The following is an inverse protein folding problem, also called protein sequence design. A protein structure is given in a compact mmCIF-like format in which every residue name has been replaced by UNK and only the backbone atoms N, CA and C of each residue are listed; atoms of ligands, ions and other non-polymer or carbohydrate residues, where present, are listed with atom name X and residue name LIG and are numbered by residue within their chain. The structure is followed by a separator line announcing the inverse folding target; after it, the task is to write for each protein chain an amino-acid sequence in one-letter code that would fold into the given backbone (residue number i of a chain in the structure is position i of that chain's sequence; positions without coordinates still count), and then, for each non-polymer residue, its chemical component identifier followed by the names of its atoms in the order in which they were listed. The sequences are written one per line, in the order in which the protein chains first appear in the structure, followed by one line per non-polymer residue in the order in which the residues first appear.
data_IF_940587352171
#
_entry.id   IF_940587352171
#
_cell.length_a   1.000
_cell.length_b   1.000
_cell.length_c   1.000
_cell.angle_alpha   90.00
_cell.angle_beta   90.00
_cell.angle_gamma   90.00
#
_symmetry.space_group_name_H-M   'P 1'
#
loop_
_entity.id
_entity.type
_entity.pdbx_description
1 polymer ?
#
# COMPACT_ATOMS: atom_id res chain seq x y z
N UNK A 1 -2.82 12.89 2.04
CA UNK A 1 -3.85 11.80 3.14
C UNK A 1 -5.09 11.47 1.68
N UNK A 2 -5.12 10.50 1.45
CA UNK A 2 -6.17 9.98 0.41
C UNK A 2 -7.32 9.40 1.06
N UNK A 3 -9.01 10.52 0.75
CA UNK A 3 -10.05 9.91 0.84
C UNK A 3 -10.45 8.97 -0.19
N UNK A 4 -11.48 7.92 0.37
CA UNK A 4 -11.87 7.12 -1.12
C UNK A 4 -13.09 7.38 -0.25
N UNK A 5 -14.03 8.18 -1.88
CA UNK A 5 -14.90 8.87 -2.59
C UNK A 5 -16.01 7.98 -2.68
N UNK A 6 -16.07 6.67 -2.82
CA UNK A 6 -16.26 5.57 -3.98
C UNK A 6 -16.07 4.68 -3.34
N UNK A 7 -17.18 3.84 -2.97
CA UNK A 7 -17.51 2.53 -2.60
C UNK A 7 -16.87 1.23 -3.44
N UNK A 8 -16.87 1.53 -4.78
CA UNK A 8 -16.57 0.73 -5.39
C UNK A 8 -14.84 0.70 -5.59
N UNK A 9 -14.52 1.84 -5.72
CA UNK A 9 -12.79 1.97 -4.83
C UNK A 9 -12.28 1.47 -3.53
N UNK A 10 -13.04 1.48 -2.47
CA UNK A 10 -12.85 1.26 -1.38
C UNK A 10 -12.77 -0.38 -1.59
N UNK A 11 -13.90 -0.86 -2.39
CA UNK A 11 -13.89 -2.77 -2.56
C UNK A 11 -12.03 -3.04 -3.13
N UNK A 12 -12.55 -2.44 -4.11
CA UNK A 12 -11.24 -2.63 -4.88
C UNK A 12 -10.17 -2.68 -4.37
N UNK A 13 -9.67 -1.66 -3.15
CA UNK A 13 -8.22 -1.46 -2.55
C UNK A 13 -8.82 -2.49 -1.24
N UNK A 14 -9.87 -3.15 -1.00
CA UNK A 14 -9.60 -3.77 0.00
C UNK A 14 -9.45 -5.28 -0.75
N UNK A 15 -9.69 -5.54 -2.15
CA UNK A 15 -9.10 -6.67 -2.49
C UNK A 15 -8.22 -6.80 -3.14
N UNK A 16 -7.26 -5.83 -3.58
CA UNK A 16 -5.88 -5.61 -3.80
C UNK A 16 -4.79 -5.61 -2.13
N UNK A 17 -5.24 -5.17 -1.84
CA UNK A 17 -4.22 -5.19 -0.15
C UNK A 17 -4.90 -6.98 0.56
N UNK A 18 -6.30 -7.69 0.39
CA UNK A 18 -5.88 -9.04 0.83
C UNK A 18 -5.00 -9.92 -0.20
N UNK A 19 -5.29 -9.68 -1.44
CA UNK A 19 -4.14 -10.48 -2.21
C UNK A 19 -2.65 -9.91 -2.11
N UNK A 20 -2.41 -8.93 -1.70
CA UNK A 20 -0.73 -8.69 -1.40
C UNK A 20 -0.33 -9.45 0.02
N UNK A 21 -1.42 -9.21 0.52
CA UNK A 21 -0.99 -10.20 1.85
C UNK A 21 -0.92 -11.45 1.75
N UNK A 22 -1.60 -12.00 1.09
CA UNK A 22 -2.11 -14.09 0.80
C UNK A 22 -1.28 -14.11 0.60
N UNK A 23 -0.95 -13.74 -1.06
CA UNK A 23 0.09 -14.05 -1.94
C UNK A 23 1.77 -13.58 -1.19
N UNK A 24 1.99 -13.22 -0.13
CA UNK A 24 3.66 -12.65 0.39
C UNK A 24 3.67 -13.93 0.77
N UNK A 25 2.70 -14.67 2.08
CA UNK A 25 3.03 -15.45 2.90
C UNK A 25 3.14 -17.02 2.01
N UNK A 26 2.47 -17.26 0.52
CA UNK A 26 2.54 -18.20 -0.04
C UNK A 26 3.43 -18.04 -1.24
N UNK A 27 3.95 -17.22 -1.55
CA UNK A 27 5.08 -16.85 -2.40
C UNK A 27 6.69 -17.48 -1.54
N UNK A 28 6.41 -17.32 -0.05
CA UNK A 28 7.36 -17.02 1.09
C UNK A 28 7.59 -18.54 0.94
N UNK A 29 6.43 -19.59 1.18
CA UNK A 29 6.53 -20.70 1.42
C UNK A 29 7.03 -21.72 -0.07
N UNK A 30 6.90 -21.13 -1.19
CA UNK A 30 7.11 -21.67 -1.97
C UNK A 30 9.08 -21.38 -2.32
N UNK A 31 9.48 -19.97 -2.23
CA UNK A 31 10.67 -19.33 -2.48
C UNK A 31 11.60 -20.34 -0.90
N UNK A 32 11.28 -20.15 0.17
CA UNK A 32 11.93 -20.66 1.17
C UNK A 32 12.66 -21.97 1.10
N UNK A 33 12.03 -23.00 0.28
CA UNK A 33 12.63 -24.31 -0.14
C UNK A 33 13.98 -24.03 -1.12
N UNK A 34 14.22 -23.15 -1.57
CA UNK A 34 15.10 -22.90 -2.45
C UNK A 34 16.23 -21.57 -2.22
N UNK A 35 15.47 -20.57 -1.51
CA UNK A 35 15.95 -19.43 -1.20
C UNK A 35 16.28 -19.41 0.25
N UNK A 36 17.29 -18.21 0.80
CA UNK A 36 17.43 -17.32 2.00
C UNK A 36 16.21 -16.76 2.14
N UNK A 37 15.96 -16.68 3.27
CA UNK A 37 14.97 -15.67 3.75
C UNK A 37 15.18 -14.65 3.98
N UNK A 38 16.69 -14.18 4.22
CA UNK A 38 17.33 -12.77 4.45
C UNK A 38 17.02 -12.04 2.58
N UNK A 39 17.85 -12.83 1.68
CA UNK A 39 17.55 -11.94 0.27
C UNK A 39 15.89 -12.19 -0.43
N UNK A 40 15.32 -13.22 0.16
CA UNK A 40 13.76 -12.77 -0.36
C UNK A 40 13.00 -11.74 0.45
N UNK A 41 13.47 -11.36 2.09
CA UNK A 41 12.88 -10.21 2.08
C UNK A 41 13.58 -8.53 1.74
N UNK A 42 14.93 -8.82 1.30
CA UNK A 42 15.26 -7.22 0.65
C UNK A 42 14.26 -6.89 -0.57
N UNK A 43 14.03 -7.87 -1.47
CA UNK A 43 13.10 -7.41 -2.35
C UNK A 43 11.69 -7.19 -2.04
N UNK A 44 11.13 -7.85 -0.96
CA UNK A 44 9.98 -6.86 -0.32
C UNK A 44 9.95 -5.70 0.71
N UNK A 45 11.32 -5.41 1.14
CA UNK A 45 11.67 -3.58 1.39
C UNK A 45 11.70 -3.12 0.31
N UNK A 46 12.75 -3.20 -0.67
CA UNK A 46 12.79 -2.41 -1.46
C UNK A 46 11.57 -2.23 -2.41
N UNK A 47 10.75 -3.13 -2.46
CA UNK A 47 8.87 -3.24 -3.16
C UNK A 47 8.12 -2.40 -2.35
N UNK A 48 8.13 -2.53 -1.25
CA UNK A 48 7.41 -1.62 0.12
C UNK A 48 8.09 -0.27 -0.01
N UNK A 49 9.30 -0.36 -0.13
CA UNK A 49 9.70 1.61 0.06
C UNK A 49 9.59 2.15 -1.52
N UNK A 50 9.53 1.32 -2.65
CA UNK A 50 9.60 1.93 -4.05
C UNK A 50 7.96 2.68 -4.02
N UNK A 51 6.85 1.44 -3.42
CA UNK A 51 5.66 1.79 -3.49
C UNK A 51 5.03 2.18 -2.79
N UNK A 52 5.85 2.77 -1.65
CA UNK A 52 5.56 4.23 -0.54
C UNK A 52 5.46 5.22 -1.19
N UNK A 53 6.80 5.08 -1.98
CA UNK A 53 7.39 6.55 -2.36
C UNK A 53 6.40 6.92 -3.61
N UNK A 54 6.04 5.88 -4.57
CA UNK A 54 4.67 5.68 -5.59
C UNK A 54 3.45 6.23 -5.08
N UNK A 55 2.90 5.85 -3.73
CA UNK A 55 1.93 5.78 -3.29
C UNK A 55 1.78 7.75 -2.57
N UNK A 56 3.28 7.67 -1.69
CA UNK A 56 3.24 9.46 -1.40
C UNK A 56 2.81 10.46 -2.63
N UNK A 57 3.77 9.97 -3.50
CA UNK A 57 3.75 11.07 -4.77
C UNK A 57 2.51 11.17 -5.31
N UNK A 58 2.10 10.41 -5.77
CA UNK A 58 0.56 10.22 -6.61
C UNK A 58 -1.06 10.42 -5.76
N UNK A 59 -1.33 9.17 -4.51
CA UNK A 59 -2.22 9.48 -4.23
C UNK A 59 -2.12 10.25 -2.63
N UNK A 60 -0.87 10.46 -2.32
CA UNK A 60 -0.55 11.32 -0.68
C UNK A 60 -0.85 12.43 -1.05
N UNK A 61 -0.42 12.97 -2.18
CA UNK A 61 -0.03 14.38 -2.85
C UNK A 61 -1.38 15.26 -2.89
N UNK A 62 -2.45 14.39 -3.30
CA UNK A 62 -3.96 14.74 -3.61
C UNK A 62 -5.00 15.48 -2.42
N UNK A 63 -4.32 15.79 -1.43
CA UNK A 63 -5.52 15.65 -0.59
C UNK A 63 -5.82 17.40 -0.43
N UNK A 64 -7.08 17.80 -0.89
CA UNK A 64 -7.78 19.07 -0.50
C UNK A 64 -7.53 19.04 0.92
N UNK A 65 -7.23 19.82 1.86
CA UNK A 65 -7.45 21.00 2.83
C UNK A 65 -8.80 21.12 3.00
N UNK A 66 -9.65 20.98 3.74
CA UNK A 66 -10.74 21.32 4.00
C UNK A 66 -10.88 22.85 4.78
N UNK A 67 -11.25 23.63 4.16
CA UNK A 67 -11.53 25.04 4.74
C UNK A 67 -12.12 25.26 5.87
N UNK A 68 -12.53 24.32 6.80
CA UNK A 68 -13.54 24.51 7.43
C UNK A 68 -12.94 24.69 8.82
N UNK A 69 -11.75 25.01 9.30
CA UNK A 69 -11.02 25.21 10.42
C UNK A 69 -10.77 26.91 10.50
N UNK A 70 -10.76 27.65 9.22
CA UNK A 70 -10.98 29.20 9.48
C UNK A 70 -11.80 29.74 9.49
N UNK A 71 -13.42 29.38 9.92
CA UNK A 71 -14.20 29.97 9.76
C UNK A 71 -14.85 29.79 11.65
N UNK A 72 -14.23 29.17 12.48
CA UNK A 72 -14.87 28.97 13.77
C UNK A 72 -13.60 29.61 14.89
N UNK A 73 -13.16 30.48 14.61
CA UNK A 73 -12.61 31.11 15.83
C UNK A 73 -12.82 32.87 15.56
#
# INVERSE_FOLDING_TARGET
MFIVDSYSLAVIFCVVTMLCWGSWGNTQKLAGKTWRYELFYWDYVIGILAFSLLLGFTLGSTGRMPDAVLLKI
#
